data_IF_785528143379
#
_entry.id   IF_785528143379
#
_cell.length_a   1.000
_cell.length_b   1.000
_cell.length_c   1.000
_cell.angle_alpha   90.00
_cell.angle_beta   90.00
_cell.angle_gamma   90.00
#
_symmetry.space_group_name_H-M   'P 1'
#
loop_
_entity.id
_entity.type
_entity.pdbx_description
1 polymer ?
#
# COMPACT_ATOMS: atom_id res chain seq x y z
N UNK A 1 -18.95 -12.20 -10.62
CA UNK A 1 -18.15 -12.40 -9.40
C UNK A 1 -17.76 -11.27 -9.17
N UNK A 2 -17.58 -10.80 -8.07
CA UNK A 2 -16.71 -9.34 -7.11
C UNK A 2 -15.46 -10.23 -7.30
N UNK A 3 -14.41 -8.72 -7.32
CA UNK A 3 -12.76 -8.95 -7.59
C UNK A 3 -12.60 -9.48 -5.47
N UNK A 4 -11.44 -9.80 -6.29
CA UNK A 4 -11.03 -10.26 -5.11
C UNK A 4 -9.73 -9.43 -4.82
N UNK A 5 -9.34 -8.82 -3.63
CA UNK A 5 -8.59 -7.83 -3.42
C UNK A 5 -7.62 -8.57 -2.32
N UNK A 6 -6.28 -8.51 -2.33
CA UNK A 6 -5.65 -8.42 -0.80
C UNK A 6 -5.20 -6.75 -0.74
N UNK A 7 -5.14 -6.51 0.66
CA UNK A 7 -4.78 -5.13 1.20
C UNK A 7 -3.83 -5.11 2.43
N UNK A 8 -2.17 -5.33 1.93
CA UNK A 8 -1.59 -5.58 3.02
C UNK A 8 -1.52 -4.47 4.36
N UNK A 9 -1.32 -4.10 5.56
CA UNK A 9 -0.92 -3.47 6.19
C UNK A 9 -2.78 -2.35 6.38
N UNK A 10 -3.78 -3.19 6.25
CA UNK A 10 -4.68 -2.53 6.45
C UNK A 10 -5.93 -2.52 7.57
N UNK A 11 -5.17 -2.31 8.94
CA UNK A 11 -5.50 -2.37 9.68
C UNK A 11 -5.56 -0.65 10.00
N UNK A 12 -4.91 -0.37 9.71
CA UNK A 12 -4.83 0.84 10.20
C UNK A 12 -4.82 2.09 8.83
N UNK A 13 -4.82 3.65 8.79
CA UNK A 13 -4.40 4.91 8.25
C UNK A 13 -4.96 4.29 6.82
N UNK A 14 -4.78 4.86 5.49
CA UNK A 14 -4.17 4.61 4.36
C UNK A 14 -5.47 2.77 4.14
N UNK A 15 -4.34 1.98 4.27
CA UNK A 15 -4.97 0.37 4.31
C UNK A 15 -5.76 0.25 4.77
N UNK A 16 -6.47 1.10 6.06
CA UNK A 16 -7.60 0.89 6.92
C UNK A 16 -8.95 1.03 5.88
N UNK A 17 -8.46 2.37 5.29
CA UNK A 17 -9.71 3.26 4.62
C UNK A 17 -10.06 2.14 3.16
N UNK A 18 -8.40 1.79 2.57
CA UNK A 18 -9.07 1.59 1.21
C UNK A 18 -9.82 -0.08 1.26
N UNK A 19 -9.53 -0.86 2.72
CA UNK A 19 -10.17 -2.41 2.83
C UNK A 19 -11.56 -1.95 2.94
N UNK A 20 -11.90 -0.75 3.82
CA UNK A 20 -13.08 -0.19 4.13
C UNK A 20 -14.09 -0.13 2.96
N UNK A 21 -13.38 0.78 1.79
CA UNK A 21 -14.38 1.16 1.20
C UNK A 21 -14.79 0.32 -0.45
N UNK A 22 -13.53 -0.48 -0.01
CA UNK A 22 -13.89 -1.62 -1.17
C UNK A 22 -14.36 -2.72 -1.05
N UNK A 23 -14.79 -3.20 0.10
CA UNK A 23 -15.45 -3.72 1.40
C UNK A 23 -17.34 -3.43 1.01
N UNK A 24 -17.42 -1.87 1.02
CA UNK A 24 -18.75 -1.29 0.87
C UNK A 24 -18.76 -1.88 -0.42
N UNK A 25 -18.12 -1.40 -1.95
CA UNK A 25 -18.14 -1.50 -2.89
C UNK A 25 -18.25 -2.92 -3.20
N UNK A 26 -18.56 -3.86 -2.62
CA UNK A 26 -19.17 -5.32 -3.11
C UNK A 26 -17.86 -5.93 -3.08
N UNK A 27 -16.21 -5.51 -2.88
CA UNK A 27 -15.04 -6.30 -3.42
C UNK A 27 -15.19 -7.37 -2.59
N UNK A 28 -14.69 -8.12 -3.04
CA UNK A 28 -14.16 -9.66 -1.55
C UNK A 28 -12.53 -9.08 -1.05
N UNK A 29 -12.52 -8.55 0.30
CA UNK A 29 -11.57 -8.06 0.87
C UNK A 29 -10.67 -8.93 1.66
N UNK A 30 -9.22 -9.14 1.41
CA UNK A 30 -8.93 -9.83 2.50
C UNK A 30 -8.01 -8.48 3.05
N UNK A 31 -7.99 -8.20 4.15
CA UNK A 31 -7.34 -7.07 4.97
C UNK A 31 -6.12 -8.20 6.02
N UNK A 32 -4.89 -7.74 5.15
CA UNK A 32 -3.86 -8.36 5.87
C UNK A 32 -2.99 -6.88 6.88
N UNK A 33 -3.00 -7.94 8.33
CA UNK A 33 -2.27 -7.24 9.34
C UNK A 33 -1.14 -7.56 9.93
N UNK A 34 -0.34 -6.98 10.61
CA UNK A 34 0.85 -8.31 11.33
C UNK A 34 0.67 -8.08 12.92
N UNK A 35 1.10 -6.48 13.44
CA UNK A 35 0.50 -6.32 14.91
C UNK A 35 -0.34 -5.81 15.79
N UNK A 36 -1.33 -5.27 14.86
CA UNK A 36 -2.46 -4.69 15.02
C UNK A 36 -3.65 -5.45 15.21
N UNK A 37 -3.84 -6.31 15.60
CA UNK A 37 -4.78 -7.30 15.43
C UNK A 37 -6.08 -6.59 16.22
N UNK A 38 -6.10 -5.92 16.89
CA UNK A 38 -7.45 -5.33 17.69
C UNK A 38 -7.67 -4.04 16.83
N UNK A 39 -7.43 -3.31 16.06
CA UNK A 39 -7.65 -2.66 14.80
C UNK A 39 -8.45 -3.25 13.84
N UNK A 40 -7.67 -4.55 13.25
CA UNK A 40 -8.06 -5.44 12.21
C UNK A 40 -9.66 -6.01 12.51
N UNK A 41 -9.56 -6.38 13.98
CA UNK A 41 -10.73 -7.18 14.64
C UNK A 41 -12.25 -5.62 14.53
N UNK A 42 -11.59 -4.69 14.89
CA UNK A 42 -12.44 -3.22 15.11
C UNK A 42 -12.82 -2.88 13.65
N UNK A 43 -11.74 -2.76 12.74
CA UNK A 43 -12.39 -3.25 10.84
C UNK A 43 -13.55 -4.42 10.78
N UNK A 44 -13.24 -5.28 11.20
CA UNK A 44 -14.37 -6.35 11.21
C UNK A 44 -15.70 -6.15 11.20
N UNK A 45 -15.74 -5.77 12.63
CA UNK A 45 -16.86 -5.05 13.69
C UNK A 45 -17.81 -4.21 13.11
N UNK A 46 -16.61 -3.53 12.59
CA UNK A 46 -17.68 -1.84 12.05
C UNK A 46 -18.49 -2.05 11.05
N UNK A 47 -17.65 -3.45 9.80
CA UNK A 47 -18.57 -3.69 8.66
C UNK A 47 -19.34 -4.47 8.67
N UNK A 48 -19.36 -5.04 9.52
CA UNK A 48 -20.57 -6.45 10.41
C UNK A 48 -21.43 -5.95 10.81
N UNK A 49 -21.38 -4.66 11.68
CA UNK A 49 -22.83 -4.03 11.67
C UNK A 49 -23.52 -3.65 10.81
N UNK A 50 -23.11 -3.20 9.31
CA UNK A 50 -23.30 -2.83 8.06
C UNK A 50 -24.05 -4.03 7.29
N UNK A 51 -23.74 -4.92 7.48
CA UNK A 51 -24.11 -6.40 6.97
C UNK A 51 -23.03 -6.54 5.73
N UNK A 52 -21.73 -5.81 5.83
CA UNK A 52 -20.65 -6.12 5.08
C UNK A 52 -19.36 -7.30 5.88
N UNK A 53 -18.85 -8.39 5.06
CA UNK A 53 -18.40 -9.02 5.04
C UNK A 53 -16.83 -9.40 5.02
N UNK A 54 -16.16 -8.75 5.14
CA UNK A 54 -14.72 -8.45 5.10
C UNK A 54 -14.10 -9.75 6.23
N UNK A 55 -12.93 -10.37 5.25
CA UNK A 55 -11.94 -11.47 5.75
C UNK A 55 -10.76 -10.22 6.46
N UNK A 56 -9.96 -10.78 7.69
CA UNK A 56 -8.96 -10.50 8.26
C UNK A 56 -7.96 -11.28 8.33
N UNK A 57 -6.44 -11.15 7.78
CA UNK A 57 -5.46 -12.40 7.58
C UNK A 57 -4.18 -11.50 8.83
N UNK A 58 -3.89 -12.26 9.27
CA UNK A 58 -2.68 -11.97 10.27
C UNK A 58 -1.20 -12.87 9.63
N UNK A 59 -0.17 -11.75 8.75
CA UNK A 59 0.88 -12.26 7.85
C UNK A 59 1.65 -10.67 8.30
N UNK A 60 3.14 -10.98 9.02
CA UNK A 60 4.32 -10.31 8.93
C UNK A 60 4.52 -10.57 6.91
N UNK A 61 4.33 -9.74 6.02
CA UNK A 61 4.54 -9.98 4.96
C UNK A 61 6.40 -9.19 4.55
N UNK A 62 6.92 -9.28 5.36
CA UNK A 62 8.41 -9.08 5.45
C UNK A 62 8.97 -10.03 5.41
N UNK A 63 8.30 -11.21 5.98
CA UNK A 63 8.53 -12.74 5.32
C UNK A 63 8.11 -13.42 4.85
N UNK A 64 9.12 -13.83 3.93
CA UNK A 64 8.43 -14.73 2.83
C UNK A 64 7.33 -15.69 2.98
N UNK A 65 7.71 -16.64 3.86
CA UNK A 65 6.61 -18.02 3.99
C UNK A 65 5.46 -17.03 4.60
N UNK A 66 5.58 -16.19 5.43
CA UNK A 66 4.45 -15.40 5.60
C UNK A 66 3.09 -14.72 5.05
N UNK A 67 4.12 -14.50 3.57
CA UNK A 67 3.39 -13.70 2.76
C UNK A 67 3.39 -14.44 1.93
N UNK A 68 3.76 -15.76 1.38
CA UNK A 68 3.08 -16.73 0.67
C UNK A 68 1.31 -17.47 1.25
N UNK A 69 1.73 -17.86 2.60
CA UNK A 69 0.71 -18.14 3.72
C UNK A 69 -0.48 -17.73 3.09
N UNK A 70 -0.41 -15.99 3.05
CA UNK A 70 -1.66 -15.23 2.80
C UNK A 70 -2.14 -15.31 1.21
N UNK A 71 -1.48 -15.35 0.68
CA UNK A 71 -1.25 -15.94 -0.93
C UNK A 71 -2.08 -16.90 -0.96
N UNK A 72 -2.03 -18.21 -0.98
CA UNK A 72 -2.56 -19.15 -0.89
C UNK A 72 -3.66 -19.53 -0.21
N UNK A 73 -3.87 -18.96 1.26
CA UNK A 73 -5.13 -19.20 1.87
C UNK A 73 -6.25 -17.84 0.88
N UNK A 74 -5.81 -16.85 0.39
CA UNK A 74 -6.39 -16.23 -0.93
C UNK A 74 -6.95 -17.13 -1.83
N UNK A 75 -5.83 -17.48 -2.72
CA UNK A 75 -6.44 -18.96 -3.73
C UNK A 75 -7.21 -20.08 -2.85
N UNK A 76 -6.91 -20.57 -1.95
CA UNK A 76 -7.41 -21.87 -2.03
C UNK A 76 -9.08 -21.33 -1.11
N UNK A 77 -9.19 -20.03 -0.71
CA UNK A 77 -10.60 -19.86 -0.46
C UNK A 77 -11.41 -19.40 -1.57
N UNK A 78 -10.48 -18.46 -2.20
CA UNK A 78 -11.57 -17.68 -4.15
C UNK A 78 -11.13 -18.08 -4.98
N UNK A 79 -10.24 -18.99 -5.17
CA UNK A 79 -9.77 -19.29 -6.27
C UNK A 79 -8.61 -18.34 -7.34
N UNK A 80 -8.64 -17.45 -6.92
CA UNK A 80 -8.00 -16.00 -7.95
C UNK A 80 -7.41 -14.92 -6.87
N UNK A 81 -6.72 -14.10 -7.68
CA UNK A 81 -6.38 -12.45 -7.07
C UNK A 81 -6.99 -11.91 -7.88
N UNK A 82 -7.25 -11.08 -8.10
CA UNK A 82 -8.26 -9.83 -9.04
C UNK A 82 -6.99 -8.56 -8.85
N UNK A 83 -6.70 -8.32 -7.48
CA UNK A 83 -6.18 -7.18 -7.34
C UNK A 83 -5.43 -7.24 -5.88
N UNK A 84 -3.97 -6.93 -6.27
CA UNK A 84 -3.19 -6.54 -4.92
C UNK A 84 -2.79 -5.37 -4.65
N UNK A 85 -3.10 -5.00 -3.55
CA UNK A 85 -2.59 -3.64 -3.10
C UNK A 85 -1.70 -3.35 -1.94
N UNK A 86 -0.12 -3.43 -2.74
CA UNK A 86 1.10 -3.28 -0.92
C UNK A 86 1.01 -2.05 -0.72
N UNK A 87 0.62 -2.00 0.41
CA UNK A 87 0.27 -0.48 1.41
C UNK A 87 1.18 -0.90 2.77
N UNK A 88 1.35 -2.01 3.12
CA UNK A 88 1.99 -2.20 4.44
C UNK A 88 3.35 -1.22 4.57
N UNK A 89 3.91 -0.76 5.44
CA UNK A 89 4.84 -0.34 5.44
C UNK A 89 4.96 0.69 7.00
N UNK A 90 6.57 0.89 7.08
CA UNK A 90 7.22 1.95 8.51
C UNK A 90 7.66 2.90 7.63
N UNK A 91 7.93 4.16 8.45
CA UNK A 91 8.29 5.52 8.31
C UNK A 91 9.44 5.30 9.53
N UNK A 92 10.59 6.25 10.02
CA UNK A 92 11.74 6.57 10.83
C UNK A 92 12.19 7.41 10.19
N UNK A 93 12.13 8.71 11.25
CA UNK A 93 12.58 10.20 11.15
C UNK A 93 14.32 9.80 11.88
N UNK A 94 15.31 9.61 11.19
CA UNK A 94 16.71 9.80 11.72
C UNK A 94 17.55 10.45 11.11
N UNK A 95 18.34 10.68 11.53
CA UNK A 95 20.00 11.36 10.57
C UNK A 95 20.87 10.40 10.15
N UNK A 96 21.27 10.81 8.83
CA UNK A 96 21.84 9.69 7.89
C UNK A 96 23.42 8.62 8.41
N UNK A 97 23.93 9.65 9.45
CA UNK A 97 24.95 9.10 10.31
C UNK A 97 24.81 8.12 11.34
N UNK A 98 23.61 8.56 11.78
CA UNK A 98 22.91 7.55 13.25
C UNK A 98 22.12 6.40 12.56
N UNK A 99 21.78 6.07 11.09
CA UNK A 99 21.15 4.82 10.90
C UNK A 99 22.23 3.86 10.98
N UNK A 100 21.76 2.75 11.82
CA UNK A 100 21.97 1.53 12.39
C UNK A 100 21.81 0.58 11.26
N UNK A 101 22.56 -1.03 11.13
CA UNK A 101 21.98 -1.45 9.91
C UNK A 101 20.98 -2.47 10.57
N UNK A 102 20.42 -2.37 11.61
CA UNK A 102 19.19 -3.21 12.09
C UNK A 102 17.99 -2.17 11.48
N UNK A 103 18.72 -0.84 11.56
CA UNK A 103 17.14 0.44 11.28
C UNK A 103 17.28 0.09 9.43
N UNK A 104 17.73 -0.08 9.07
CA UNK A 104 18.20 -0.34 7.37
C UNK A 104 17.21 -1.54 6.82
N UNK A 105 17.79 -2.27 7.64
CA UNK A 105 17.54 -3.51 7.56
C UNK A 105 15.74 -3.91 7.78
N UNK A 106 15.24 -3.60 8.76
CA UNK A 106 13.70 -3.19 9.10
C UNK A 106 13.08 -2.28 8.15
N UNK A 107 13.75 -1.14 7.60
CA UNK A 107 13.17 -0.60 6.68
C UNK A 107 12.79 -1.38 5.10
N UNK A 108 14.39 -1.92 5.08
CA UNK A 108 14.13 -2.14 3.66
C UNK A 108 13.42 -3.70 3.17
N UNK A 109 13.68 -4.61 4.47
CA UNK A 109 12.45 -5.56 4.31
C UNK A 109 10.85 -5.39 4.69
N UNK A 110 10.78 -4.38 5.66
CA UNK A 110 9.17 -3.85 5.89
C UNK A 110 8.48 -3.27 4.05
N UNK A 111 9.01 -2.27 3.92
CA UNK A 111 8.74 -1.56 2.75
C UNK A 111 9.22 -2.27 1.62
N UNK A 112 10.22 -2.75 0.88
CA UNK A 112 10.49 -2.92 -0.17
C UNK A 112 10.43 -4.31 -0.47
N UNK A 113 11.29 -5.15 0.38
CA UNK A 113 11.10 -6.82 0.26
C UNK A 113 9.35 -7.43 0.35
N UNK A 114 8.52 -7.34 1.51
CA UNK A 114 7.20 -6.98 1.54
C UNK A 114 6.40 -7.06 -0.01
N UNK A 115 6.79 -5.73 -0.60
CA UNK A 115 6.25 -6.08 -1.97
C UNK A 115 6.48 -6.79 -2.88
N UNK A 116 7.99 -7.16 -2.86
CA UNK A 116 8.61 -7.98 -3.63
C UNK A 116 8.14 -9.51 -3.43
N UNK A 117 7.77 -9.78 -2.39
CA UNK A 117 7.43 -11.16 -1.77
C UNK A 117 5.82 -11.26 -2.29
N UNK A 118 4.85 -10.18 -1.56
CA UNK A 118 3.71 -10.18 -1.92
C UNK A 118 3.40 -10.40 -3.30
N UNK A 119 4.28 -9.73 -4.03
CA UNK A 119 3.48 -9.52 -5.92
C UNK A 119 4.28 -11.03 -6.40
N UNK A 120 5.37 -11.15 -6.15
CA UNK A 120 5.95 -12.94 -6.85
C UNK A 120 4.97 -13.72 -6.24
N UNK A 121 4.31 -13.89 -5.71
CA UNK A 121 3.63 -14.71 -5.15
C UNK A 121 2.17 -14.82 -5.70
N UNK A 122 1.82 -13.22 -5.71
CA UNK A 122 0.65 -13.23 -6.46
C UNK A 122 0.69 -12.98 -7.82
N UNK A 123 1.89 -12.85 -8.51
CA UNK A 123 2.11 -12.84 -10.00
C UNK A 123 1.71 -14.39 -10.69
N UNK A 124 1.90 -15.34 -9.91
CA UNK A 124 2.05 -16.91 -10.49
C UNK A 124 0.42 -17.35 -10.61
N UNK A 125 -0.85 -16.37 -10.15
CA UNK A 125 -2.01 -16.81 -9.86
C UNK A 125 -2.49 -15.94 -10.93
N UNK A 126 -2.36 -14.46 -10.69
CA UNK A 126 -2.46 -13.36 -12.11
C UNK A 126 -1.94 -14.42 -13.55
N UNK A 127 -1.05 -14.27 -13.69
CA UNK A 127 -0.23 -15.20 -15.10
C UNK A 127 -1.05 -16.43 -15.38
N UNK A 128 -1.42 -17.24 -14.60
CA UNK A 128 -2.59 -18.10 -14.86
C UNK A 128 -3.39 -17.74 -15.43
N UNK A 129 -4.46 -16.98 -14.82
CA UNK A 129 -5.66 -16.29 -15.11
C UNK A 129 -5.50 -14.95 -16.42
N UNK A 130 -4.37 -14.71 -16.56
CA UNK A 130 -4.25 -14.23 -17.47
C UNK A 130 -4.63 -12.68 -17.58
N UNK A 131 -4.81 -11.59 -16.11
CA UNK A 131 -5.73 -11.09 -15.56
C UNK A 131 -5.37 -10.51 -14.34
N UNK A 132 -5.00 -9.18 -13.93
CA UNK A 132 -4.27 -8.56 -12.82
C UNK A 132 -4.01 -7.34 -12.23
N UNK A 133 -4.05 -7.00 -11.43
CA UNK A 133 -4.21 -5.29 -11.00
C UNK A 133 -3.16 -5.12 -9.60
N UNK A 134 -2.00 -4.92 -10.08
CA UNK A 134 -1.22 -4.40 -8.95
C UNK A 134 -0.75 -2.60 -8.54
N UNK A 135 -1.19 -2.56 -7.32
CA UNK A 135 -1.39 -1.03 -7.05
C UNK A 135 -0.52 -1.06 -5.70
N UNK A 136 1.04 -0.50 -5.48
CA UNK A 136 1.85 -0.29 -4.81
C UNK A 136 1.92 1.01 -3.95
N UNK A 137 1.65 1.66 -3.07
CA UNK A 137 1.91 2.56 -1.99
C UNK A 137 3.31 3.15 -2.17
N UNK A 138 3.82 3.90 -2.32
CA UNK A 138 5.03 4.53 -2.72
C UNK A 138 5.19 5.97 -1.32
N UNK A 139 5.44 6.63 -1.99
CA UNK A 139 5.36 7.90 -1.36
C UNK A 139 6.40 9.39 -1.86
N UNK A 140 6.13 10.14 -2.00
CA UNK A 140 6.35 11.48 -2.50
C UNK A 140 7.85 11.51 -2.18
N UNK A 141 8.71 10.76 -0.97
CA UNK A 141 9.83 10.66 -0.85
C UNK A 141 10.13 9.93 -1.58
N UNK A 142 9.80 8.89 -2.29
CA UNK A 142 10.39 7.48 -3.07
C UNK A 142 10.64 8.38 -4.02
N UNK A 143 9.92 9.92 -5.04
CA UNK A 143 10.37 10.69 -5.71
C UNK A 143 11.33 11.82 -5.80
N UNK A 144 11.18 12.07 -4.45
CA UNK A 144 11.92 13.68 -4.55
C UNK A 144 13.28 13.73 -3.55
N UNK A 145 13.01 12.24 -2.41
CA UNK A 145 13.87 11.91 -1.55
C UNK A 145 13.30 12.96 -0.24
N UNK A 146 13.98 12.55 0.80
CA UNK A 146 13.87 13.79 2.26
C UNK A 146 15.03 13.44 3.07
N UNK A 147 15.14 14.72 3.73
CA UNK A 147 16.14 14.57 4.83
C UNK A 147 16.07 13.92 5.54
N UNK A 148 16.60 13.25 6.47
CA UNK A 148 16.65 12.37 7.49
C UNK A 148 15.42 11.18 7.42
N UNK A 149 14.90 10.87 6.13
CA UNK A 149 14.34 9.95 5.85
C UNK A 149 15.45 9.07 4.98
N UNK A 150 16.87 8.94 4.65
CA UNK A 150 17.50 8.69 3.51
C UNK A 150 16.88 6.58 3.35
N UNK A 151 16.73 6.32 4.08
CA UNK A 151 16.59 4.41 4.20
C UNK A 151 14.76 4.80 3.95
N UNK A 152 13.88 5.27 4.59
CA UNK A 152 12.71 5.46 3.90
C UNK A 152 12.51 5.79 1.83
N UNK A 153 13.12 7.06 1.73
CA UNK A 153 13.46 7.03 0.56
C UNK A 153 13.84 6.30 -0.32
N UNK A 154 14.95 5.56 0.11
CA UNK A 154 15.62 4.25 -0.62
C UNK A 154 14.64 3.32 -0.94
N UNK A 155 13.58 2.89 0.37
CA UNK A 155 12.77 1.70 0.57
C UNK A 155 11.78 2.14 -0.74
N UNK A 156 10.98 3.20 -0.83
CA UNK A 156 10.33 3.88 -1.55
C UNK A 156 10.53 4.40 -3.20
N UNK A 157 11.71 4.91 -3.56
CA UNK A 157 12.21 4.77 -5.00
C UNK A 157 12.52 3.09 -5.75
N UNK A 158 12.26 2.56 -4.45
CA UNK A 158 12.88 0.86 -4.86
C UNK A 158 11.55 0.77 -5.07
N UNK A 159 10.38 0.96 -4.75
CA UNK A 159 8.87 0.58 -4.89
C UNK A 159 8.91 0.51 -6.62
N UNK A 160 8.91 2.05 -6.67
CA UNK A 160 8.77 2.66 -8.04
C UNK A 160 9.41 2.39 -8.77
N UNK A 161 10.57 1.56 -9.07
CA UNK A 161 11.33 0.86 -9.48
C UNK A 161 10.98 -0.27 -10.06
N UNK A 162 11.05 -1.20 -8.78
CA UNK A 162 9.46 -2.68 -8.72
C UNK A 162 8.55 -2.22 -10.05
N UNK A 163 7.59 -1.17 -9.86
CA UNK A 163 6.40 -0.80 -10.83
C UNK A 163 6.55 -0.91 -11.59
N UNK A 164 7.66 0.13 -12.70
CA UNK A 164 7.73 0.36 -13.76
C UNK A 164 8.71 -0.80 -14.52
N UNK A 165 9.45 -1.41 -14.12
CA UNK A 165 9.97 -2.50 -15.02
C UNK A 165 8.99 -4.19 -14.59
N UNK A 166 7.83 -4.18 -14.00
CA UNK A 166 6.83 -5.46 -13.99
C UNK A 166 6.12 -4.91 -14.53
N UNK A 167 5.58 -3.89 -14.81
CA UNK A 167 4.28 -3.29 -15.71
C UNK A 167 5.04 -3.64 -16.93
N UNK A 168 6.07 -3.25 -17.17
CA UNK A 168 6.95 -3.74 -18.84
C UNK A 168 6.60 -5.43 -19.20
N UNK A 169 7.15 -6.36 -18.13
CA UNK A 169 7.48 -7.38 -17.84
C UNK A 169 5.44 -8.03 -18.09
N UNK A 170 5.11 -7.80 -16.74
CA UNK A 170 4.11 -8.22 -16.57
C UNK A 170 2.54 -7.64 -18.24
N UNK A 171 3.04 -6.83 -18.61
CA UNK A 171 1.70 -6.34 -19.51
C UNK A 171 1.52 -7.55 -20.70
N UNK A 172 2.51 -8.33 -21.07
CA UNK A 172 1.85 -9.56 -22.19
C UNK A 172 1.16 -10.60 -21.74
N UNK A 173 1.06 -10.24 -20.62
CA UNK A 173 0.06 -11.31 -19.43
C UNK A 173 -1.44 -10.83 -18.91
N UNK A 174 -1.60 -9.48 -19.42
CA UNK A 174 -2.43 -8.72 -19.42
C UNK A 174 -2.68 -8.43 -17.83
N UNK A 175 -1.87 -8.10 -17.06
CA UNK A 175 -1.39 -7.60 -15.44
C UNK A 175 -0.81 -6.01 -15.30
N UNK A 176 -1.57 -4.93 -14.99
CA UNK A 176 -1.51 -3.80 -14.66
C UNK A 176 -0.48 -3.47 -13.57
N UNK A 177 0.34 -2.96 -13.37
CA UNK A 177 0.92 -2.65 -12.26
C UNK A 177 1.61 -0.74 -12.20
N UNK A 178 0.84 -0.16 -11.25
CA UNK A 178 1.23 1.00 -10.93
C UNK A 178 1.07 1.53 -9.25
N UNK A 179 1.62 2.86 -9.18
CA UNK A 179 2.41 3.29 -7.95
C UNK A 179 1.59 4.10 -7.76
N UNK A 180 1.44 4.40 -6.51
CA UNK A 180 0.89 6.28 -5.93
C UNK A 180 2.08 6.55 -4.88
N UNK A 181 2.24 7.52 -5.29
CA UNK A 181 3.01 8.02 -4.19
C UNK A 181 2.35 9.36 -3.31
N UNK A 182 1.85 9.27 -2.24
CA UNK A 182 1.16 9.99 -1.28
C UNK A 182 2.21 11.17 -0.83
N UNK A 183 1.73 12.65 -0.80
CA UNK A 183 2.31 13.40 0.02
C UNK A 183 1.94 12.98 1.89
N UNK A 184 1.61 14.26 2.61
CA UNK A 184 1.34 13.93 3.64
C UNK A 184 -0.29 13.70 3.99
N UNK A 185 -0.32 12.77 4.33
CA UNK A 185 -1.83 12.08 4.59
C UNK A 185 -2.17 12.32 6.45
N UNK A 186 -3.13 12.72 6.71
CA UNK A 186 -3.41 12.65 7.53
C UNK A 186 -4.06 11.63 8.32
N UNK A 187 -3.28 10.40 9.21
CA UNK A 187 -3.02 9.51 9.32
C UNK A 187 -2.23 9.31 10.98
N UNK A 188 -2.59 7.82 11.80
CA UNK A 188 -1.92 7.57 12.87
C UNK A 188 -0.24 7.64 12.17
N UNK A 189 0.56 7.41 11.50
CA UNK A 189 1.32 7.54 11.07
C UNK A 189 2.18 8.59 11.35
N UNK A 190 1.65 10.38 11.14
CA UNK A 190 1.91 11.79 11.19
C UNK A 190 1.36 12.22 12.73
N UNK A 191 0.48 11.53 13.80
CA UNK A 191 -0.21 11.64 14.95
C UNK A 191 0.76 12.35 15.30
N UNK A 192 2.22 12.18 15.29
CA UNK A 192 2.69 12.87 16.34
C UNK A 192 3.52 14.64 15.91
N UNK A 193 3.21 14.76 14.83
CA UNK A 193 3.50 16.08 14.69
C UNK A 193 2.49 17.19 15.75
N UNK A 194 3.27 18.32 15.92
CA UNK A 194 2.23 19.44 16.04
C UNK A 194 1.56 20.14 16.01
N UNK A 195 0.70 20.87 16.22
CA UNK A 195 -0.17 21.89 15.28
C UNK A 195 0.82 22.74 14.27
N UNK A 196 2.14 23.08 14.72
CA UNK A 196 2.69 24.17 14.31
C UNK A 196 3.49 23.50 13.18
N UNK A 197 4.15 22.06 13.20
CA UNK A 197 4.95 21.63 12.22
C UNK A 197 3.60 21.08 11.58
N UNK A 198 2.76 20.88 11.13
CA UNK A 198 1.44 20.71 10.59
C UNK A 198 1.19 21.94 9.61
N UNK A 199 1.31 23.17 10.23
CA UNK A 199 1.04 24.64 9.47
C UNK A 199 2.02 24.47 8.61
N UNK A 200 3.12 24.72 9.31
CA UNK A 200 4.40 24.99 8.44
C UNK A 200 4.46 24.17 6.86
N UNK A 201 3.80 22.68 7.31
CA UNK A 201 3.72 21.44 5.84
C UNK A 201 2.71 22.06 5.13
N UNK A 202 1.50 22.69 5.46
CA UNK A 202 0.64 23.11 4.56
C UNK A 202 1.20 24.24 3.84
N UNK A 203 2.20 25.30 4.13
CA UNK A 203 2.80 26.40 3.51
C UNK A 203 3.17 25.74 2.14
N UNK A 204 4.00 24.68 2.52
CA UNK A 204 4.92 24.13 1.38
C UNK A 204 3.83 23.23 0.37
N UNK A 205 2.67 23.04 0.70
CA UNK A 205 1.82 22.53 -0.06
C UNK A 205 0.99 23.44 -1.18
N UNK A 206 1.23 23.43 -2.05
CA UNK A 206 0.53 24.28 -3.35
C UNK A 206 -1.35 24.21 -2.63
N UNK A 207 -1.88 23.30 -2.64
CA UNK A 207 -3.25 23.27 -2.31
C UNK A 207 -3.25 23.42 -0.23
N UNK A 208 -2.33 24.10 0.12
CA UNK A 208 -2.47 24.82 1.99
C UNK A 208 -3.47 23.25 2.39
N UNK A 209 -3.17 22.09 2.15
CA UNK A 209 -4.23 21.75 3.00
C UNK A 209 -3.26 19.58 3.12
N UNK A 210 -3.32 19.19 4.00
CA UNK A 210 -3.31 18.06 4.22
C UNK A 210 -4.07 17.14 3.23
N UNK A 211 -3.41 16.08 2.81
CA UNK A 211 -4.40 14.95 1.84
C UNK A 211 -5.03 13.90 3.25
N UNK A 212 -6.50 13.14 2.53
CA UNK A 212 -7.26 12.19 3.81
C UNK A 212 -6.96 10.68 3.01
N UNK A 213 -6.95 9.96 3.97
CA UNK A 213 -6.87 8.40 2.81
C UNK A 213 -7.96 8.18 2.11
N UNK A 214 -8.65 8.64 1.93
CA UNK A 214 -10.14 9.11 0.85
C UNK A 214 -9.10 9.15 -0.39
N UNK A 215 -8.44 9.95 -0.33
CA UNK A 215 -7.86 10.84 -1.72
C UNK A 215 -7.14 9.96 -2.23
N UNK A 216 -6.29 9.42 -1.69
CA UNK A 216 -5.79 8.07 -2.26
C UNK A 216 -6.13 6.98 -2.33
N UNK A 217 -7.21 6.27 -1.84
CA UNK A 217 -8.75 5.57 -1.88
C UNK A 217 -9.35 5.71 -3.61
N UNK A 218 -9.76 6.96 -3.41
CA UNK A 218 -10.12 7.29 -4.80
C UNK A 218 -9.31 7.15 -6.28
N UNK A 219 -8.44 7.10 -5.89
CA UNK A 219 -7.36 7.21 -6.75
C UNK A 219 -6.81 5.45 -7.29
N UNK A 220 -6.80 4.82 -6.01
CA UNK A 220 -6.97 3.10 -6.48
C UNK A 220 -8.05 2.46 -7.06
N UNK A 221 -9.45 3.03 -6.55
CA UNK A 221 -10.41 2.27 -7.01
C UNK A 221 -10.49 2.88 -8.77
N UNK A 222 -10.09 4.30 -9.30
CA UNK A 222 -9.95 4.28 -10.45
C UNK A 222 -8.65 3.47 -11.19
N UNK A 223 -7.61 2.83 -10.24
CA UNK A 223 -6.82 2.03 -10.93
C UNK A 223 -7.48 1.04 -10.98
N UNK A 224 -8.19 0.45 -10.27
CA UNK A 224 -8.74 -0.95 -10.38
C UNK A 224 -9.71 -1.34 -11.18
N UNK A 225 -10.40 -0.21 -12.05
CA UNK A 225 -11.33 0.09 -13.08
C UNK A 225 -10.51 0.19 -14.57
N UNK A 226 -9.69 1.59 -14.44
CA UNK A 226 -9.14 1.52 -15.64
C UNK A 226 -8.41 0.46 -16.17
N UNK A 227 -8.46 -0.05 -17.85
CA UNK A 227 -7.54 -0.70 -18.30
C UNK A 227 -6.39 -0.84 -18.96
N UNK A 228 -6.16 0.68 -19.09
CA UNK A 228 -4.83 0.86 -19.54
C UNK A 228 -3.75 1.55 -19.08
N UNK A 229 -4.01 1.64 -17.86
CA UNK A 229 -2.67 2.95 -17.16
C UNK A 229 -2.04 1.64 -16.55
N UNK A 230 -0.61 1.83 -16.59
CA UNK A 230 0.17 0.59 -16.22
C UNK A 230 1.61 1.08 -16.39
N UNK A 231 2.34 1.30 -15.00
CA UNK A 231 3.45 1.70 -14.80
C UNK A 231 4.10 2.93 -14.60
N UNK A 232 2.90 3.69 -14.02
CA UNK A 232 2.71 4.71 -13.48
C UNK A 232 2.84 4.89 -12.06
N UNK A 233 3.76 6.21 -11.68
CA UNK A 233 3.79 6.54 -10.31
C UNK A 233 2.47 8.21 -10.36
N UNK A 234 1.79 7.66 -9.78
CA UNK A 234 0.90 9.04 -9.38
C UNK A 234 0.81 9.36 -7.93
N UNK A 235 1.25 10.43 -8.03
CA UNK A 235 1.25 11.55 -7.02
C UNK A 235 0.16 11.85 -6.80
N UNK A 236 -0.22 12.06 -5.19
CA UNK A 236 -1.55 12.17 -4.93
C UNK A 236 -1.15 13.13 -3.42
N UNK A 237 -0.20 14.43 -3.54
CA UNK A 237 -0.01 14.93 -2.76
C UNK A 237 -0.15 16.33 -2.67
N UNK A 238 -0.96 17.08 -3.59
CA UNK A 238 -1.39 18.10 -2.85
C UNK A 238 -0.65 19.25 -3.78
N UNK A 239 0.38 18.80 -4.81
CA UNK A 239 1.53 19.65 -5.71
C UNK A 239 2.55 19.74 -4.41
N UNK A 240 3.04 19.53 -3.58
CA UNK A 240 4.25 18.99 -2.43
C UNK A 240 5.50 18.19 -3.48
N UNK A 241 6.38 18.85 -3.91
CA UNK A 241 7.28 18.23 -4.66
C UNK A 241 7.37 18.21 -6.07
N UNK A 242 6.93 18.79 -6.45
CA UNK A 242 6.92 19.27 -8.14
C UNK A 242 7.58 20.17 -8.55
#
# INVERSE_FOLDING_TARGET
>A
MNKIVIVTGASRGIGREIAKELAKKEYTVIANYNKSEKQALELKEELEKENIKIDIFKADVSKRNEAQELVEYTINKYGKIDVLINNAGISQIKEFTQITDEDWNNMINTNLNSVFYMTQETCKNMIHNKKGCIINISSIWGVVGASCEVHYSVSKAGIDAITKSLAKEMGPSNIRVNSIAPGIINTEMNKNLSEEEINNIKEEIPLEKIGKAKDIEKCIEWLIEDEYTTGQIISINGGWGI
#
